data_IF_090604196865
#
_entry.id   IF_090604196865
#
_cell.length_a   1.000
_cell.length_b   1.000
_cell.length_c   1.000
_cell.angle_alpha   90.00
_cell.angle_beta   90.00
_cell.angle_gamma   90.00
#
_symmetry.space_group_name_H-M   'P 1'
#
loop_
_entity.id
_entity.type
_entity.pdbx_description
1 polymer ?
#
# COMPACT_ATOMS: atom_id res chain seq x y z
N UNK A 1 20.42 16.96 -4.72
CA UNK A 1 18.97 16.80 -3.51
C UNK A 1 19.63 18.67 -2.88
N UNK A 2 20.23 18.93 -2.41
CA UNK A 2 20.55 19.66 -1.20
C UNK A 2 21.07 21.14 -2.54
N UNK A 3 21.35 20.98 -3.95
CA UNK A 3 21.77 21.93 -4.65
C UNK A 3 20.84 22.37 -5.04
N UNK A 4 19.49 21.91 -5.56
CA UNK A 4 18.37 21.85 -6.23
C UNK A 4 17.09 22.60 -5.29
N UNK A 5 17.48 22.12 -4.29
CA UNK A 5 16.55 22.84 -3.34
C UNK A 5 17.15 24.35 -2.72
N UNK A 6 18.21 23.79 -2.45
CA UNK A 6 18.71 25.46 -1.85
C UNK A 6 18.93 26.16 -2.57
N UNK A 7 18.67 26.40 -4.35
CA UNK A 7 18.75 27.32 -4.92
C UNK A 7 16.83 27.33 -5.32
N UNK A 8 15.98 26.69 -4.63
CA UNK A 8 14.67 27.51 -4.73
C UNK A 8 14.44 28.13 -4.11
N UNK A 9 14.93 28.42 -2.41
CA UNK A 9 14.96 29.77 -1.44
C UNK A 9 13.81 29.66 -0.59
N UNK A 10 13.24 28.53 0.07
CA UNK A 10 12.52 28.11 0.47
C UNK A 10 13.28 27.16 1.78
N UNK A 11 12.62 27.21 2.83
CA UNK A 11 13.42 26.61 4.22
C UNK A 11 13.22 24.62 3.96
N UNK A 12 13.78 24.08 3.86
CA UNK A 12 13.81 22.47 4.04
C UNK A 12 14.79 21.85 4.81
N UNK A 13 13.76 20.54 5.15
CA UNK A 13 14.34 19.59 5.61
C UNK A 13 14.76 18.21 5.04
N UNK A 14 15.47 17.59 5.13
CA UNK A 14 16.29 16.43 4.56
C UNK A 14 15.81 15.32 5.46
N UNK A 15 14.91 14.06 5.45
CA UNK A 15 15.32 12.85 6.32
C UNK A 15 15.72 11.57 5.54
N UNK A 16 16.57 11.35 5.85
CA UNK A 16 17.20 9.84 4.83
C UNK A 16 16.80 9.25 5.90
N UNK A 17 16.36 7.89 6.19
CA UNK A 17 16.03 6.51 6.56
C UNK A 17 16.76 5.56 5.84
N UNK A 18 18.11 5.02 6.79
CA UNK A 18 18.54 3.72 6.15
C UNK A 18 18.42 2.93 6.98
N UNK A 19 17.72 1.58 6.09
CA UNK A 19 16.09 0.27 6.55
C UNK A 19 17.52 -0.21 6.78
N UNK A 20 18.46 -0.37 8.13
CA UNK A 20 19.70 -1.68 7.83
C UNK A 20 20.55 -2.06 6.94
N UNK A 21 21.13 -0.69 6.51
CA UNK A 21 22.16 -1.08 5.34
C UNK A 21 23.32 -2.07 5.87
N UNK A 22 23.99 -2.40 5.39
CA UNK A 22 25.35 -3.48 6.17
C UNK A 22 26.74 -3.47 5.31
N UNK A 23 26.13 -1.81 3.97
CA UNK A 23 27.76 -1.23 3.46
C UNK A 23 27.77 -0.07 4.72
N UNK A 24 28.80 0.54 3.83
CA UNK A 24 28.76 1.81 4.25
C UNK A 24 28.29 3.37 3.97
N UNK A 25 27.34 2.85 3.79
CA UNK A 25 25.92 3.73 3.81
C UNK A 25 25.94 4.98 4.68
N UNK A 26 25.62 3.94 5.34
CA UNK A 26 25.32 5.03 7.21
C UNK A 26 26.28 5.67 7.29
N UNK A 27 27.67 5.27 7.21
CA UNK A 27 28.91 6.04 7.75
C UNK A 27 28.78 7.26 6.51
N UNK A 28 28.85 7.22 5.28
CA UNK A 28 28.48 8.07 4.57
C UNK A 28 27.69 9.25 4.65
N UNK A 29 26.20 9.04 5.26
CA UNK A 29 25.58 9.76 5.55
C UNK A 29 25.60 10.31 7.03
N UNK A 30 26.52 9.55 7.80
CA UNK A 30 26.47 10.25 9.09
C UNK A 30 27.41 11.54 8.80
N UNK A 31 28.75 11.32 8.26
CA UNK A 31 29.17 12.06 7.56
C UNK A 31 28.61 13.47 6.94
N UNK A 32 27.55 13.61 5.95
CA UNK A 32 26.84 13.91 5.57
C UNK A 32 25.78 14.84 6.37
N UNK A 33 25.17 14.43 6.71
CA UNK A 33 24.74 15.04 8.34
C UNK A 33 25.74 15.63 8.79
N UNK A 34 26.88 15.61 9.60
CA UNK A 34 27.68 16.23 10.41
C UNK A 34 28.02 18.18 9.58
N UNK A 35 27.72 17.52 8.13
CA UNK A 35 28.39 18.96 7.13
C UNK A 35 26.93 19.70 6.73
N UNK A 36 25.86 19.25 6.96
CA UNK A 36 24.91 19.52 6.49
C UNK A 36 23.89 19.92 8.09
N UNK A 37 23.45 21.09 8.21
CA UNK A 37 22.57 21.08 9.57
C UNK A 37 20.96 20.34 9.60
N UNK A 38 20.80 20.30 8.07
CA UNK A 38 19.45 20.59 7.36
C UNK A 38 19.29 18.75 7.00
N UNK A 39 20.59 17.83 6.98
CA UNK A 39 20.22 16.61 7.00
C UNK A 39 19.80 16.45 8.27
N UNK A 40 19.19 15.17 8.55
CA UNK A 40 18.81 14.33 9.81
C UNK A 40 18.55 12.83 8.82
N UNK A 41 19.59 11.92 10.18
CA UNK A 41 19.84 10.34 9.36
C UNK A 41 18.96 9.62 10.24
N UNK A 42 18.03 8.47 10.32
CA UNK A 42 17.55 7.90 10.84
C UNK A 42 17.84 6.07 10.69
N UNK A 43 18.50 6.05 11.46
CA UNK A 43 19.18 4.04 10.78
C UNK A 43 18.23 3.31 11.68
N UNK A 44 17.24 2.40 11.14
CA UNK A 44 17.00 0.88 11.41
C UNK A 44 17.92 0.14 12.19
N UNK A 45 17.65 -0.73 12.82
CA UNK A 45 18.49 -1.81 13.65
C UNK A 45 18.79 -2.71 12.82
N UNK A 46 17.45 -2.88 11.75
CA UNK A 46 17.70 -4.05 10.59
C UNK A 46 16.64 -3.70 9.48
N UNK A 47 16.76 -4.28 8.83
CA UNK A 47 15.56 -4.20 7.57
C UNK A 47 14.11 -4.12 8.07
N UNK A 48 13.51 -3.16 8.03
CA UNK A 48 11.99 -3.06 8.40
C UNK A 48 11.03 -3.31 7.06
N UNK A 49 11.56 -2.54 5.96
CA UNK A 49 11.11 -2.52 4.62
C UNK A 49 10.83 -0.92 4.73
N UNK A 50 10.31 -0.70 3.50
CA UNK A 50 9.72 0.86 2.55
C UNK A 50 8.84 1.03 3.40
N UNK A 51 7.73 0.71 3.98
CA UNK A 51 6.20 1.06 4.37
C UNK A 51 7.43 1.67 6.40
N UNK A 52 7.69 0.84 7.16
CA UNK A 52 8.62 1.30 8.42
C UNK A 52 9.38 2.71 7.70
N UNK A 53 10.14 2.51 7.04
CA UNK A 53 10.89 3.87 6.47
C UNK A 53 10.29 4.92 6.01
N UNK A 54 9.41 5.08 5.55
CA UNK A 54 7.94 6.12 5.41
C UNK A 54 7.30 6.63 6.93
N UNK A 55 6.94 5.63 7.61
CA UNK A 55 5.89 5.91 8.61
C UNK A 55 7.04 6.50 10.18
N UNK A 56 7.99 6.21 9.76
CA UNK A 56 9.45 7.06 10.62
C UNK A 56 9.31 8.38 9.62
N UNK A 57 9.66 8.71 8.50
CA UNK A 57 9.92 9.81 7.68
C UNK A 57 8.70 10.75 8.27
N UNK A 58 7.32 10.09 8.15
CA UNK A 58 6.56 11.35 8.42
C UNK A 58 6.45 11.65 9.77
N UNK A 59 6.49 10.35 11.07
CA UNK A 59 6.41 10.73 12.31
C UNK A 59 7.67 12.12 12.62
N UNK A 60 8.72 11.94 12.26
CA UNK A 60 9.60 12.73 12.47
C UNK A 60 10.14 14.30 11.28
N UNK A 61 9.11 14.14 10.26
CA UNK A 61 9.12 15.45 9.41
C UNK A 61 8.29 16.68 10.35
N UNK A 62 9.24 17.61 10.56
CA UNK A 62 8.44 18.84 10.88
C UNK A 62 7.82 20.18 9.87
N UNK A 63 7.99 19.80 8.40
CA UNK A 63 7.46 20.97 7.19
C UNK A 63 6.01 20.70 7.18
N UNK A 64 4.88 21.12 7.01
CA UNK A 64 3.80 21.55 6.36
C UNK A 64 3.69 20.62 5.16
N UNK A 65 4.69 20.64 4.05
CA UNK A 65 4.59 19.49 2.88
C UNK A 65 5.55 18.60 2.89
N UNK A 66 5.46 17.54 2.89
CA UNK A 66 6.38 16.42 3.14
C UNK A 66 6.54 16.20 1.92
N UNK A 67 7.60 16.24 0.91
CA UNK A 67 7.95 15.06 -0.52
C UNK A 67 8.72 13.78 0.06
N UNK A 68 8.02 12.48 -0.86
CA UNK A 68 8.74 11.04 -0.24
C UNK A 68 9.60 10.99 -2.15
N UNK A 69 10.87 10.52 -1.69
CA UNK A 69 11.53 9.93 -2.74
C UNK A 69 12.50 8.73 -2.60
N UNK A 70 12.41 7.52 -3.48
CA UNK A 70 13.32 6.77 -3.40
C UNK A 70 15.07 7.26 -3.42
N UNK A 71 16.01 6.53 -2.64
CA UNK A 71 17.05 6.94 -2.49
C UNK A 71 18.00 6.47 -4.19
N UNK A 72 17.32 5.91 -5.15
CA UNK A 72 18.00 4.96 -6.08
C UNK A 72 18.21 6.11 -7.27
N UNK A 73 18.59 7.58 -7.17
CA UNK A 73 18.40 8.34 -8.10
C UNK A 73 17.43 8.10 -9.42
N UNK A 74 16.60 7.87 -8.98
CA UNK A 74 15.84 7.40 -10.10
C UNK A 74 14.37 9.05 -10.35
N UNK A 75 14.21 9.46 -8.91
CA UNK A 75 13.26 10.47 -9.04
C UNK A 75 14.58 12.00 -9.45
N UNK A 76 14.23 13.05 -10.14
CA UNK A 76 14.93 14.01 -10.54
C UNK A 76 13.97 15.33 -9.44
N UNK A 77 14.65 15.71 -8.48
CA UNK A 77 14.49 16.35 -7.47
C UNK A 77 13.83 17.87 -7.88
N UNK A 78 14.23 18.16 -9.08
CA UNK A 78 13.87 19.28 -10.00
C UNK A 78 12.40 19.20 -10.18
N UNK A 79 11.77 18.27 -10.10
CA UNK A 79 10.51 18.37 -10.41
C UNK A 79 9.93 18.93 -8.77
N UNK A 80 10.54 18.58 -7.46
CA UNK A 80 9.80 18.68 -6.57
C UNK A 80 9.43 20.33 -6.08
N UNK A 81 9.56 21.30 -6.61
CA UNK A 81 9.26 22.71 -6.36
C UNK A 81 7.72 22.93 -7.60
N UNK A 82 7.90 22.39 -8.82
CA UNK A 82 6.51 22.13 -9.47
C UNK A 82 5.42 21.39 -8.70
N UNK A 83 5.50 20.10 -8.11
CA UNK A 83 4.76 19.45 -7.26
C UNK A 83 4.32 20.14 -6.42
N UNK A 84 5.24 20.87 -5.14
CA UNK A 84 4.91 21.75 -4.06
C UNK A 84 3.87 22.98 -4.64
N UNK A 85 4.09 23.65 -5.85
CA UNK A 85 3.18 24.11 -6.13
C UNK A 85 2.40 24.29 -6.29
N UNK A 86 1.79 22.92 -7.05
CA UNK A 86 0.33 22.03 -7.29
C UNK A 86 0.00 21.59 -5.61
N UNK A 87 0.47 21.23 -4.93
CA UNK A 87 0.01 20.95 -3.52
C UNK A 87 -0.54 22.32 -3.29
N UNK A 88 -0.03 23.60 -2.96
CA UNK A 88 -0.20 25.00 -2.42
C UNK A 88 -1.22 25.70 -3.03
N UNK A 89 -2.15 25.14 -4.54
CA UNK A 89 -2.99 24.95 -5.03
C UNK A 89 -4.43 24.78 -4.26
N UNK A 90 -4.31 23.65 -3.16
CA UNK A 90 -5.40 23.40 -2.66
C UNK A 90 -5.72 21.74 -2.42
N UNK A 91 -3.87 21.04 -3.09
CA UNK A 91 -4.13 19.83 -3.24
C UNK A 91 -3.44 19.00 -1.93
N UNK A 92 -3.89 18.00 -1.16
CA UNK A 92 -3.50 17.37 0.01
C UNK A 92 -2.27 16.30 -0.42
N UNK A 93 -2.70 15.86 -1.97
CA UNK A 93 -1.55 15.01 -2.35
C UNK A 93 -1.40 15.31 -3.62
N UNK A 94 -0.39 15.36 -4.35
CA UNK A 94 0.18 15.47 -5.35
C UNK A 94 1.18 14.13 -5.54
N UNK A 95 1.03 13.27 -6.71
CA UNK A 95 1.64 12.34 -7.05
C UNK A 95 2.22 12.08 -8.38
N UNK A 96 3.47 11.88 -8.61
CA UNK A 96 4.24 11.90 -9.46
C UNK A 96 3.86 10.79 -10.45
N UNK A 97 3.87 11.76 -11.75
CA UNK A 97 3.49 10.30 -13.13
C UNK A 97 4.97 9.84 -13.99
N UNK A 98 5.28 8.78 -14.04
CA UNK A 98 6.87 8.47 -14.83
C UNK A 98 5.90 8.50 -16.41
N UNK A 99 5.40 9.34 -17.18
CA UNK A 99 4.79 9.01 -18.23
C UNK A 99 6.01 8.57 -19.30
N UNK A 100 7.10 8.57 -19.20
CA UNK A 100 8.44 8.34 -20.23
C UNK A 100 8.83 7.19 -20.06
N UNK A 101 8.37 6.38 -19.09
CA UNK A 101 9.09 5.43 -18.59
C UNK A 101 9.84 4.54 -19.72
N UNK A 102 11.25 4.55 -19.22
CA UNK A 102 12.50 3.89 -20.30
C UNK A 102 12.63 2.09 -19.78
N UNK A 103 11.66 1.22 -19.57
CA UNK A 103 11.09 0.30 -18.95
C UNK A 103 11.03 -0.84 -20.05
N UNK A 104 11.08 -1.84 -19.81
CA UNK A 104 10.83 -3.27 -21.09
C UNK A 104 9.56 -3.13 -21.26
N UNK A 105 8.36 -2.92 -22.23
CA UNK A 105 7.36 -2.37 -22.29
C UNK A 105 6.52 -4.04 -22.14
N UNK A 106 6.99 -5.22 -22.51
CA UNK A 106 5.89 -6.33 -22.36
C UNK A 106 6.58 -7.00 -20.52
N UNK A 107 7.34 -6.76 -20.26
CA UNK A 107 7.24 -7.41 -18.36
C UNK A 107 7.48 -6.17 -17.29
N UNK A 108 7.18 -5.13 -17.80
CA UNK A 108 6.83 -3.96 -16.60
C UNK A 108 5.60 -3.07 -17.05
N UNK A 109 5.35 -2.53 -17.95
CA UNK A 109 4.87 -1.71 -18.25
C UNK A 109 3.04 -1.65 -18.29
N UNK A 110 2.95 -3.35 -18.66
CA UNK A 110 1.78 -3.96 -18.85
C UNK A 110 1.12 -4.35 -17.41
N UNK A 111 2.05 -5.27 -16.93
CA UNK A 111 1.79 -6.09 -15.23
C UNK A 111 1.51 -4.84 -14.68
N UNK A 112 2.21 -3.34 -14.34
CA UNK A 112 1.52 -1.99 -14.00
C UNK A 112 0.66 -1.77 -14.69
N UNK A 113 -0.10 -1.54 -15.80
CA UNK A 113 -0.98 -0.29 -16.28
C UNK A 113 -2.19 -1.46 -15.56
N UNK A 114 -2.62 -2.86 -15.53
CA UNK A 114 -3.12 -3.98 -15.10
C UNK A 114 -3.33 -3.71 -13.32
N UNK A 115 -2.02 -3.84 -13.11
CA UNK A 115 -2.39 -3.51 -11.32
C UNK A 115 -2.78 -2.01 -10.91
N UNK A 116 -2.56 -0.88 -11.45
CA UNK A 116 -2.64 0.53 -11.72
C UNK A 116 -4.11 0.45 -11.73
N UNK A 117 -4.89 -0.13 -12.92
CA UNK A 117 -6.42 -0.30 -13.47
C UNK A 117 -6.95 -0.93 -11.64
N UNK A 118 -6.56 -2.40 -11.42
CA UNK A 118 -7.12 -3.02 -10.48
C UNK A 118 -7.29 -2.18 -9.19
N UNK A 119 -6.25 -1.56 -9.16
CA UNK A 119 -6.03 -0.60 -7.59
C UNK A 119 -7.37 0.68 -7.61
N UNK A 120 -7.00 1.59 -8.86
CA UNK A 120 -7.98 2.16 -9.32
C UNK A 120 -9.29 2.18 -9.05
N UNK A 121 -10.14 0.82 -9.25
CA UNK A 121 -11.05 0.52 -9.32
C UNK A 121 -11.87 -0.39 -8.37
N UNK A 122 -10.33 -0.53 -7.44
CA UNK A 122 -11.14 -1.39 -5.96
C UNK A 122 -11.03 -0.49 -4.95
N UNK A 123 -10.36 1.36 -5.33
CA UNK A 123 -10.23 2.07 -4.07
C UNK A 123 -10.48 3.62 -4.59
N UNK A 124 -11.26 3.57 -6.08
CA UNK A 124 -11.89 4.32 -6.45
C UNK A 124 -11.01 5.40 -6.71
N UNK A 125 -10.20 5.75 -6.53
CA UNK A 125 -8.84 6.74 -6.65
C UNK A 125 -8.17 6.25 -8.17
N UNK A 126 -8.45 7.60 -8.92
CA UNK A 126 -7.56 7.05 -10.29
C UNK A 126 -6.21 7.97 -10.68
N UNK A 127 -4.89 7.05 -10.67
CA UNK A 127 -4.14 7.37 -10.77
C UNK A 127 -3.04 6.80 -11.96
N UNK A 128 -2.58 7.14 -12.66
CA UNK A 128 -1.37 6.44 -13.64
C UNK A 128 -0.94 5.57 -13.05
N UNK A 129 0.21 6.42 -12.06
CA UNK A 129 0.81 5.49 -11.54
C UNK A 129 1.13 5.52 -10.01
N UNK A 130 0.51 4.66 -9.30
CA UNK A 130 0.54 4.42 -8.25
C UNK A 130 2.05 3.85 -7.59
N UNK A 131 2.74 3.48 -8.45
CA UNK A 131 4.46 3.03 -8.11
C UNK A 131 5.42 4.14 -8.19
N UNK A 132 5.07 4.82 -8.83
CA UNK A 132 6.02 6.50 -8.33
C UNK A 132 6.38 7.03 -6.81
N UNK A 133 7.23 6.74 -6.30
CA UNK A 133 7.85 6.81 -5.10
C UNK A 133 7.92 8.46 -4.73
N UNK A 134 7.85 9.51 -6.03
CA UNK A 134 7.98 10.94 -5.77
C UNK A 134 6.53 11.59 -5.64
N UNK A 135 6.37 11.92 -4.63
CA UNK A 135 4.84 12.41 -4.33
C UNK A 135 4.99 13.58 -3.00
N UNK A 136 3.97 14.68 -3.17
CA UNK A 136 3.77 15.52 -2.25
C UNK A 136 2.71 15.34 -1.31
N UNK A 137 3.44 15.27 0.52
CA UNK A 137 1.87 15.17 0.99
C UNK A 137 2.14 16.25 1.95
N UNK A 138 0.77 16.86 2.49
CA UNK A 138 0.21 17.67 3.66
C UNK A 138 0.53 16.78 5.35
N UNK A 139 1.18 17.18 5.72
CA UNK A 139 1.57 16.62 7.06
C UNK A 139 0.64 16.73 8.12
N UNK A 140 -0.53 16.77 7.97
CA UNK A 140 -1.91 16.50 8.78
C UNK A 140 -2.62 15.10 8.34
N UNK A 141 -2.42 14.94 6.71
CA UNK A 141 -2.73 14.18 5.92
C UNK A 141 -2.07 12.68 6.49
N UNK A 142 -0.50 12.53 6.10
CA UNK A 142 0.46 10.95 6.61
C UNK A 142 0.54 11.40 8.02
N UNK A 143 0.59 12.04 8.63
CA UNK A 143 0.53 12.09 10.06
C UNK A 143 -0.69 11.10 10.87
N UNK A 144 -1.61 11.37 10.20
CA UNK A 144 -2.79 10.60 10.71
C UNK A 144 -2.87 9.26 10.10
N UNK A 145 -2.29 9.01 9.13
CA UNK A 145 -2.18 7.62 8.56
C UNK A 145 -1.52 6.46 9.57
N UNK A 146 -2.00 5.64 10.28
CA UNK A 146 -1.43 4.32 10.50
C UNK A 146 -0.70 3.65 9.44
N UNK A 147 0.13 3.21 9.46
CA UNK A 147 1.36 2.52 8.40
C UNK A 147 1.77 1.42 8.68
N UNK A 148 1.22 0.08 7.44
CA UNK A 148 2.01 -1.13 8.16
C UNK A 148 2.01 -2.11 6.94
N UNK A 149 2.27 -3.08 7.22
CA UNK A 149 2.47 -4.02 5.77
C UNK A 149 3.24 -3.58 4.48
N UNK A 150 2.54 -3.55 3.19
CA UNK A 150 3.02 -2.89 2.10
C UNK A 150 2.32 -1.61 1.65
N UNK A 151 2.12 -1.08 2.88
CA UNK A 151 0.80 0.38 2.49
C UNK A 151 1.45 1.02 1.84
N UNK A 152 2.75 1.45 1.90
CA UNK A 152 3.61 2.48 1.29
C UNK A 152 3.24 2.65 -0.04
N UNK A 153 2.20 1.78 -1.06
CA UNK A 153 1.87 1.86 -2.12
C UNK A 153 1.11 2.59 -2.42
N UNK A 154 0.43 2.40 -1.68
CA UNK A 154 -1.35 2.77 -1.59
C UNK A 154 -1.61 3.61 -1.01
N UNK A 155 -0.72 4.25 -0.86
CA UNK A 155 -0.93 5.36 0.78
C UNK A 155 -1.98 7.07 0.35
N UNK A 156 -1.89 6.89 -1.53
CA UNK A 156 -2.86 7.94 -1.56
C UNK A 156 -4.56 7.55 -2.00
N UNK A 157 -4.39 6.21 -2.20
CA UNK A 157 -6.06 5.42 -1.72
C UNK A 157 -6.36 5.40 -0.51
N UNK A 158 -5.30 5.05 0.50
CA UNK A 158 -5.81 5.17 1.83
C UNK A 158 -6.13 6.23 2.22
N UNK A 159 -5.58 7.28 1.78
CA UNK A 159 -5.75 8.34 2.42
C UNK A 159 -6.93 9.32 1.82
N UNK A 160 -7.53 8.49 1.09
CA UNK A 160 -9.04 9.49 0.03
C UNK A 160 -10.04 8.63 0.91
N UNK A 161 -9.92 7.71 1.80
CA UNK A 161 -11.17 7.34 2.99
C UNK A 161 -11.20 8.94 4.00
N UNK A 162 -10.05 9.83 3.89
CA UNK A 162 -10.20 11.13 4.70
C UNK A 162 -11.13 11.83 4.08
N UNK A 163 -11.24 12.00 2.62
CA UNK A 163 -11.67 13.10 1.68
C UNK A 163 -11.06 14.00 1.11
N UNK A 164 -9.56 13.67 1.44
CA UNK A 164 -8.46 14.28 0.44
C UNK A 164 -8.41 14.56 -0.80
N UNK A 165 -7.95 15.67 -1.40
CA UNK A 165 -7.84 16.08 -2.53
C UNK A 165 -6.32 16.21 -3.25
N UNK A 166 -6.51 14.77 -4.51
CA UNK A 166 -5.42 14.33 -4.84
C UNK A 166 -5.32 14.72 -6.47
N UNK A 167 -4.02 15.29 -6.61
CA UNK A 167 -3.65 15.34 -7.84
C UNK A 167 -2.58 14.32 -8.91
N UNK A 168 -2.12 14.50 -9.93
CA UNK A 168 -0.74 13.72 -10.30
C UNK A 168 -0.60 14.71 -11.68
N UNK A 169 0.80 14.78 -11.46
CA UNK A 169 1.64 15.64 -12.02
C UNK A 169 2.85 14.84 -13.18
N UNK A 170 2.74 14.80 -14.46
CA UNK A 170 4.56 14.40 -14.89
C UNK A 170 5.63 14.66 -14.26
N UNK A 171 6.21 13.59 -13.81
CA UNK A 171 8.09 14.18 -13.48
C UNK A 171 8.70 13.48 -14.26
N UNK A 172 9.62 13.82 -14.00
CA UNK A 172 11.02 13.07 -14.70
C UNK A 172 11.50 11.93 -14.11
N UNK A 173 12.02 10.82 -14.80
CA UNK A 173 12.31 9.17 -14.44
C UNK A 173 13.81 9.39 -15.38
N UNK A 174 14.49 9.17 -14.29
CA UNK A 174 16.03 8.45 -15.03
C UNK A 174 16.38 6.78 -14.63
N UNK A 175 16.61 6.91 -15.82
CA UNK A 175 17.14 5.14 -15.76
C UNK A 175 18.08 4.88 -14.63
N UNK A 176 17.83 3.66 -13.50
CA UNK A 176 18.90 2.91 -12.64
C UNK A 176 19.76 3.03 -12.79
N UNK A 177 20.39 4.05 -12.28
CA UNK A 177 22.18 4.05 -12.25
C UNK A 177 22.92 2.51 -11.55
N UNK A 178 22.60 2.17 -10.34
CA UNK A 178 23.05 1.33 -9.33
C UNK A 178 21.80 -0.04 -8.99
N UNK A 179 22.54 -1.28 -8.76
CA UNK A 179 21.67 -1.90 -8.07
C UNK A 179 20.48 -2.67 -9.72
N UNK A 180 20.32 -4.44 -8.79
CA UNK A 180 19.66 -4.83 -10.05
C UNK A 180 18.35 -4.84 -9.61
N UNK A 181 17.24 -5.06 -10.75
CA UNK A 181 16.18 -5.35 -9.93
C UNK A 181 15.85 -6.48 -9.82
N UNK A 182 15.09 -6.74 -7.95
CA UNK A 182 14.73 -8.28 -7.96
C UNK A 182 13.05 -7.76 -7.88
N UNK A 183 12.56 -8.19 -9.84
CA UNK A 183 11.43 -8.46 -9.58
C UNK A 183 11.06 -9.84 -10.06
N UNK A 184 10.12 -10.25 -9.65
CA UNK A 184 10.03 -11.68 -9.71
C UNK A 184 8.34 -11.92 -9.54
N UNK A 185 7.85 -13.22 -10.13
CA UNK A 185 6.73 -13.33 -10.55
C UNK A 185 5.91 -13.75 -8.72
N UNK A 186 6.73 -13.71 -7.79
CA UNK A 186 6.14 -14.06 -6.00
C UNK A 186 6.20 -12.43 -6.06
N UNK A 187 6.69 -11.19 -6.51
CA UNK A 187 5.84 -9.74 -5.80
C UNK A 187 4.98 -9.91 -6.56
N UNK A 188 4.08 -10.05 -7.87
CA UNK A 188 2.59 -10.43 -8.33
C UNK A 188 1.94 -10.74 -7.57
N UNK A 189 1.95 -11.80 -6.85
CA UNK A 189 1.14 -12.21 -5.92
C UNK A 189 1.17 -12.16 -5.01
N UNK A 190 2.25 -10.87 -4.01
CA UNK A 190 2.28 -9.84 -2.73
C UNK A 190 1.33 -9.05 -3.25
N UNK A 191 1.67 -8.46 -4.32
CA UNK A 191 0.86 -7.03 -4.51
C UNK A 191 -0.20 -7.48 -4.57
N UNK A 192 -1.09 -8.71 -5.25
CA UNK A 192 -2.65 -8.72 -5.37
C UNK A 192 -2.94 -9.10 -4.04
N UNK A 193 -2.43 -9.73 -3.27
CA UNK A 193 -2.65 -9.86 -1.70
C UNK A 193 -3.07 -8.99 -0.95
N UNK A 194 -1.73 -8.04 -1.13
CA UNK A 194 -2.00 -6.62 -0.44
C UNK A 194 -2.91 -6.10 -0.63
N UNK A 195 -3.33 -5.74 -2.06
CA UNK A 195 -4.72 -4.98 -2.96
C UNK A 195 -5.97 -5.67 -1.96
N UNK A 196 -5.80 -6.99 -2.39
CA UNK A 196 -7.11 -7.74 -1.18
C UNK A 196 -7.05 -6.80 -0.08
N UNK A 197 -5.90 -6.93 0.90
CA UNK A 197 -5.56 -6.51 2.19
C UNK A 197 -6.31 -4.85 2.75
N UNK A 198 -5.74 -4.12 1.62
CA UNK A 198 -6.21 -2.61 1.06
C UNK A 198 -7.88 -2.39 1.15
N UNK A 199 -7.71 -3.33 0.18
CA UNK A 199 -9.69 -3.01 -0.54
C UNK A 199 -10.47 -3.22 1.30
N UNK A 200 -9.64 -4.76 1.53
CA UNK A 200 -10.69 -4.86 2.95
C UNK A 200 -10.56 -3.84 3.90
N UNK A 201 -9.39 -3.29 3.70
CA UNK A 201 -9.19 -2.52 4.82
C UNK A 201 -10.40 -0.86 4.68
N UNK A 202 -10.29 -0.94 3.61
CA UNK A 202 -11.21 0.73 3.46
C UNK A 202 -12.71 0.58 2.84
N UNK A 203 -12.78 -1.18 3.00
CA UNK A 203 -14.14 -1.19 2.48
C UNK A 203 -15.14 -1.88 3.70
N UNK A 204 -14.36 -2.72 4.31
CA UNK A 204 -15.09 -3.69 5.46
C UNK A 204 -14.13 -3.34 7.12
N UNK A 205 -13.04 -2.84 7.24
CA UNK A 205 -12.35 -2.52 8.85
C UNK A 205 -13.21 -1.60 9.90
N UNK A 206 -14.39 -0.84 8.84
CA UNK A 206 -15.71 -0.53 9.91
C UNK A 206 -16.76 -1.18 10.02
N UNK A 207 -16.61 -2.49 9.34
CA UNK A 207 -18.21 -3.06 9.10
C UNK A 207 -17.54 -4.79 8.92
N UNK A 208 -17.00 -5.34 9.75
CA UNK A 208 -16.68 -6.58 9.71
C UNK A 208 -17.76 -7.41 8.99
N UNK A 209 -18.59 -6.98 10.01
CA UNK A 209 -20.10 -8.31 9.93
C UNK A 209 -20.62 -7.98 8.58
N UNK A 210 -20.48 -7.13 7.56
CA UNK A 210 -21.06 -7.19 6.45
C UNK A 210 -20.66 -8.50 5.24
N UNK A 211 -19.25 -8.37 5.71
CA UNK A 211 -18.38 -9.39 4.50
C UNK A 211 -18.99 -10.80 5.48
N UNK A 212 -18.22 -11.39 6.67
CA UNK A 212 -17.79 -12.19 7.10
C UNK A 212 -19.51 -12.83 7.33
N UNK A 213 -20.72 -11.94 8.10
CA UNK A 213 -21.84 -12.06 8.23
C UNK A 213 -22.48 -13.11 6.73
N UNK A 214 -22.42 -12.10 5.55
CA UNK A 214 -22.81 -12.63 4.27
C UNK A 214 -22.28 -14.01 3.82
N UNK A 215 -21.35 -13.87 3.96
CA UNK A 215 -20.06 -15.37 4.23
C UNK A 215 -20.72 -16.41 4.83
N UNK A 216 -20.87 -15.88 6.44
CA UNK A 216 -21.67 -16.98 7.51
C UNK A 216 -23.25 -17.32 6.94
N UNK A 217 -23.83 -16.66 6.80
CA UNK A 217 -25.44 -16.74 6.64
C UNK A 217 -25.15 -17.45 5.19
N UNK A 218 -24.37 -17.54 4.21
CA UNK A 218 -24.53 -18.20 2.69
C UNK A 218 -24.11 -19.69 3.41
N UNK A 219 -23.25 -19.93 4.07
CA UNK A 219 -22.69 -21.08 4.63
C UNK A 219 -23.14 -21.80 5.39
N UNK A 220 -23.97 -20.95 6.40
CA UNK A 220 -25.41 -21.47 7.34
C UNK A 220 -26.29 -22.07 6.36
N UNK A 221 -27.20 -21.31 5.21
CA UNK A 221 -27.91 -21.86 4.56
C UNK A 221 -27.63 -22.80 3.75
N UNK A 222 -26.39 -23.03 3.19
CA UNK A 222 -25.83 -24.03 2.62
C UNK A 222 -25.95 -25.28 3.45
N UNK A 223 -25.38 -25.26 4.26
CA UNK A 223 -25.60 -26.43 5.65
C UNK A 223 -26.86 -26.91 6.27
N UNK A 224 -28.08 -25.93 6.30
CA UNK A 224 -29.11 -26.18 6.39
C UNK A 224 -30.34 -26.97 5.17
N UNK A 225 -29.67 -26.29 4.55
CA UNK A 225 -30.11 -27.31 3.05
C UNK A 225 -29.51 -28.87 2.63
N UNK A 226 -28.28 -28.69 3.05
CA UNK A 226 -27.60 -30.11 3.17
C UNK A 226 -28.15 -31.20 4.61
N UNK A 227 -28.46 -30.61 5.44
CA UNK A 227 -28.93 -31.79 6.79
C UNK A 227 -30.23 -31.64 6.52
N UNK A 228 -31.05 -31.05 5.85
CA UNK A 228 -32.88 -30.78 6.28
C UNK A 228 -32.70 -31.72 4.65
N UNK A 229 -32.32 -31.79 3.59
CA UNK A 229 -32.90 -33.15 2.27
C UNK A 229 -32.24 -33.97 3.13
N UNK A 230 -31.04 -34.42 3.88
CA UNK A 230 -30.35 -35.48 4.78
C UNK A 230 -31.18 -35.94 5.55
N UNK A 231 -32.07 -35.06 6.16
CA UNK A 231 -33.18 -35.23 7.38
C UNK A 231 -34.54 -35.64 6.33
N UNK A 232 -34.81 -35.08 5.43
CA UNK A 232 -36.07 -35.90 5.14
C UNK A 232 -35.96 -36.89 3.94
N UNK A 233 -34.50 -37.48 3.58
CA UNK A 233 -34.60 -38.69 3.10
C UNK A 233 -34.31 -39.91 4.24
N UNK A 234 -33.99 -39.37 5.55
CA UNK A 234 -34.25 -40.42 6.40
C UNK A 234 -35.06 -40.46 6.82
N UNK A 235 -36.39 -39.55 7.06
CA UNK A 235 -37.35 -40.00 7.63
C UNK A 235 -38.56 -40.28 6.80
N UNK A 236 -38.50 -40.15 5.49
CA UNK A 236 -39.61 -40.48 3.91
C UNK A 236 -38.49 -41.48 3.26
N UNK A 237 -37.30 -41.51 3.09
CA UNK A 237 -37.03 -42.41 1.89
C UNK A 237 -36.56 -43.75 2.98
N UNK A 238 -36.49 -43.54 4.57
CA UNK A 238 -35.77 -44.99 5.20
C UNK A 238 -34.62 -45.55 5.49
N UNK A 239 -34.12 -44.36 4.73
CA UNK A 239 -32.26 -44.82 3.96
C UNK A 239 -31.49 -44.07 5.30
N UNK A 240 -30.55 -45.36 5.58
CA UNK A 240 -29.32 -44.94 6.48
C UNK A 240 -28.86 -43.69 5.88
N UNK A 241 -28.34 -42.83 6.99
CA UNK A 241 -27.42 -41.33 6.67
C UNK A 241 -26.31 -41.31 7.52
N UNK A 242 -26.07 -42.31 8.31
CA UNK A 242 -24.77 -42.79 9.19
C UNK A 242 -23.55 -42.78 8.58
N UNK A 243 -23.55 -43.24 7.40
CA UNK A 243 -22.28 -43.03 6.47
C UNK A 243 -21.97 -42.13 5.39
N UNK A 244 -22.89 -41.13 5.23
CA UNK A 244 -22.80 -40.06 4.49
C UNK A 244 -21.98 -39.25 4.83
N UNK A 245 -20.14 -38.87 4.18
CA UNK A 245 -19.70 -37.58 4.44
C UNK A 245 -20.18 -36.46 4.07
N UNK A 246 -21.46 -36.41 3.76
CA UNK A 246 -22.63 -35.33 3.30
C UNK A 246 -23.50 -34.32 4.50
N UNK A 247 -23.15 -35.26 5.63
CA UNK A 247 -23.57 -35.64 6.61
C UNK A 247 -22.83 -34.52 7.85
N UNK A 248 -21.71 -34.66 7.70
CA UNK A 248 -20.45 -34.40 8.30
C UNK A 248 -20.08 -32.73 7.54
N UNK A 249 -20.48 -32.75 6.46
CA UNK A 249 -19.92 -31.94 5.54
C UNK A 249 -20.96 -30.51 5.73
N UNK A 250 -22.48 -30.89 6.07
CA UNK A 250 -23.15 -30.00 6.19
C UNK A 250 -23.25 -29.48 7.65
N UNK A 251 -23.26 -30.53 8.86
CA UNK A 251 -22.96 -30.17 9.83
C UNK A 251 -21.51 -29.31 10.49
N UNK A 252 -20.42 -29.40 9.57
CA UNK A 252 -18.84 -28.37 9.43
C UNK A 252 -19.76 -27.20 9.27
N UNK A 253 -20.56 -27.23 7.65
CA UNK A 253 -21.11 -25.69 7.27
C UNK A 253 -21.63 -24.72 8.26
N UNK A 254 -22.89 -25.40 9.00
CA UNK A 254 -23.12 -24.87 10.14
C UNK A 254 -22.47 -24.28 11.24
N UNK A 255 -21.17 -25.54 11.79
CA UNK A 255 -21.13 -24.74 12.83
C UNK A 255 -19.57 -23.94 12.68
N UNK A 256 -19.54 -24.09 11.34
CA UNK A 256 -18.30 -23.06 10.92
C UNK A 256 -18.87 -21.57 11.33
N UNK A 257 -19.81 -21.25 11.17
CA UNK A 257 -20.37 -19.88 12.02
C UNK A 257 -20.00 -19.26 13.09
N UNK A 258 -20.33 -20.46 14.08
CA UNK A 258 -20.04 -20.33 16.10
C UNK A 258 -18.95 -19.87 15.88
N UNK A 259 -17.86 -20.60 15.69
CA UNK A 259 -16.32 -19.98 15.80
C UNK A 259 -15.99 -18.76 15.81
N UNK A 260 -16.42 -18.09 14.97
CA UNK A 260 -16.39 -16.35 14.30
C UNK A 260 -16.92 -15.41 15.07
N UNK A 261 -17.75 -15.49 16.23
CA UNK A 261 -18.43 -14.44 17.49
C UNK A 261 -17.87 -14.33 18.02
N UNK A 262 -16.60 -14.94 18.48
CA UNK A 262 -15.55 -14.80 19.36
C UNK A 262 -14.82 -14.09 19.78
N UNK A 263 -14.49 -13.67 18.19
CA UNK A 263 -13.07 -12.45 18.01
C UNK A 263 -13.10 -11.02 17.81
#
# INVERSE_FOLDING_TARGET
>A
MTQTLGAWGRSYEIIVIDDGSTDDSFAILARLQASDPRLRVIRFRKNFGQTAAFAAGFAHARGRLIATSDGDLQNDPRDIPMMVAKAEEGYDIVCGWRKSRQDAWLSRLLPSKIANAIISRATGVRLHDYGCSLKIFRAEVVKSLRLYGEMHRFLPAIASEMGVTIAEMVVNHRARQHGTSKYGISRTIRVILDLLTVKFLLSYSTRPLQIFGLIGLAMGAAGALVTGYLAYVRLIGEQSIANRPALLFGILLLFSEIGRAHV
#
